data_IF_696986281452
#
_entry.id   IF_696986281452
#
_cell.length_a   1.000
_cell.length_b   1.000
_cell.length_c   1.000
_cell.angle_alpha   90.00
_cell.angle_beta   90.00
_cell.angle_gamma   90.00
#
_symmetry.space_group_name_H-M   'P 1'
#
loop_
_entity.id
_entity.type
_entity.pdbx_description
1 polymer ?
#
# COMPACT_ATOMS: atom_id res chain seq x y z
N UNK A 1 -19.05 -4.04 6.09
CA UNK A 1 -17.44 -4.47 6.38
C UNK A 1 -16.39 -3.14 6.10
N UNK A 2 -15.52 -3.20 6.98
CA UNK A 2 -14.94 -2.18 7.24
C UNK A 2 -13.75 -2.87 6.30
N UNK A 3 -13.02 -1.97 5.23
CA UNK A 3 -12.42 -2.83 3.77
C UNK A 3 -11.05 -2.45 4.76
N UNK A 4 -10.48 -2.18 5.51
CA UNK A 4 -9.40 -1.12 6.58
C UNK A 4 -9.58 -1.44 7.75
N UNK A 5 -8.85 -2.58 8.23
CA UNK A 5 -9.10 -2.73 9.74
C UNK A 5 -8.77 -2.17 10.83
N UNK A 6 -7.39 -2.04 10.53
CA UNK A 6 -6.40 -1.20 11.73
C UNK A 6 -5.73 -0.15 11.47
N UNK A 7 -6.93 0.93 10.89
CA UNK A 7 -6.10 2.48 10.39
C UNK A 7 -6.33 3.53 10.88
N UNK A 8 -5.45 4.12 11.41
CA UNK A 8 -5.27 5.43 13.00
C UNK A 8 -5.79 6.48 12.30
N UNK A 9 -6.07 6.43 10.32
CA UNK A 9 -6.19 7.94 9.92
C UNK A 9 -7.23 7.45 9.33
N UNK A 10 -8.49 6.56 9.68
CA UNK A 10 -9.81 6.18 9.16
C UNK A 10 -10.43 7.43 9.54
N UNK A 11 -11.59 8.06 8.95
CA UNK A 11 -12.55 9.36 9.04
C UNK A 11 -13.85 8.78 8.33
N UNK A 12 -15.00 9.27 9.06
CA UNK A 12 -16.34 9.04 8.61
C UNK A 12 -16.70 10.72 8.30
N UNK A 13 -15.98 11.13 8.22
CA UNK A 13 -16.57 12.96 8.34
C UNK A 13 -15.70 13.07 6.62
N UNK A 14 -15.58 12.14 6.34
CA UNK A 14 -15.59 12.83 5.07
C UNK A 14 -16.54 11.36 4.35
N UNK A 15 -17.19 12.07 3.36
CA UNK A 15 -17.95 11.68 1.96
C UNK A 15 -17.92 11.79 0.70
N UNK A 16 -17.31 11.24 -0.75
CA UNK A 16 -17.41 11.60 -1.70
C UNK A 16 -18.39 10.97 -2.53
N UNK A 17 -19.16 11.82 -3.25
CA UNK A 17 -20.06 11.32 -4.20
C UNK A 17 -19.54 10.07 -5.22
N UNK A 18 -19.73 8.68 -5.16
CA UNK A 18 -19.19 7.60 -5.83
C UNK A 18 -20.56 6.87 -5.93
N UNK A 19 -20.50 6.10 -7.63
CA UNK A 19 -21.17 4.50 -7.46
C UNK A 19 -20.08 4.20 -8.01
N UNK A 20 -20.13 2.54 -7.67
CA UNK A 20 -20.47 2.30 -6.11
C UNK A 20 -19.88 3.05 -5.00
N UNK A 21 -20.99 3.17 -3.86
CA UNK A 21 -20.87 3.64 -2.73
C UNK A 21 -19.30 3.81 -2.31
N UNK A 22 -18.19 4.43 -1.67
CA UNK A 22 -17.08 4.05 -0.76
C UNK A 22 -17.59 3.32 0.85
N UNK A 23 -17.22 1.94 1.09
CA UNK A 23 -16.99 1.79 1.84
C UNK A 23 -16.67 2.42 3.34
N UNK A 24 -15.51 2.77 2.97
CA UNK A 24 -13.79 3.04 4.03
C UNK A 24 -13.64 4.37 3.77
N UNK A 25 -13.21 5.71 4.10
CA UNK A 25 -12.22 6.81 4.10
C UNK A 25 -10.61 6.54 4.85
N UNK A 26 -9.86 7.09 4.38
CA UNK A 26 -8.74 7.64 5.25
C UNK A 26 -8.62 9.00 5.45
N UNK A 27 -8.28 9.98 6.15
CA UNK A 27 -7.04 11.20 5.86
C UNK A 27 -6.23 11.16 5.97
N UNK A 28 -4.76 11.38 5.59
CA UNK A 28 -3.86 11.44 5.37
C UNK A 28 -3.15 12.58 5.56
N UNK A 29 -2.29 13.31 6.47
CA UNK A 29 -1.45 14.63 5.95
C UNK A 29 -0.54 14.48 5.91
N UNK A 30 0.18 14.38 4.85
CA UNK A 30 1.39 14.40 4.54
C UNK A 30 2.21 15.74 3.60
N UNK A 31 3.27 16.24 4.01
CA UNK A 31 3.77 17.05 3.29
C UNK A 31 2.92 18.92 3.34
N UNK A 32 2.50 19.13 4.09
CA UNK A 32 1.46 19.76 4.23
C UNK A 32 0.22 20.09 3.62
N UNK A 33 -0.05 18.81 2.61
CA UNK A 33 -1.44 18.15 2.32
C UNK A 33 -2.55 16.86 2.71
N UNK A 34 -3.11 17.92 2.56
CA UNK A 34 -3.95 16.35 2.99
C UNK A 34 -4.85 15.74 1.83
N UNK A 35 -4.35 13.75 1.82
CA UNK A 35 -4.55 12.76 1.10
C UNK A 35 -6.35 12.17 1.61
N UNK A 36 -7.10 12.26 0.63
CA UNK A 36 -8.19 11.27 0.86
C UNK A 36 -8.22 9.98 0.21
N UNK A 37 -7.89 8.36 1.37
CA UNK A 37 -8.16 7.86 0.44
C UNK A 37 -9.57 6.83 0.75
N UNK A 38 -10.40 6.63 -0.12
CA UNK A 38 -11.54 5.94 -0.57
C UNK A 38 -11.55 4.56 -0.96
N UNK A 39 -12.03 3.73 -0.22
CA UNK A 39 -11.98 2.20 -0.59
C UNK A 39 -13.13 1.74 -0.87
N UNK A 40 -13.11 1.05 -2.15
CA UNK A 40 -14.23 0.48 -3.29
C UNK A 40 -13.69 -1.36 -2.98
N UNK A 41 -14.15 -1.80 -3.17
CA UNK A 41 -14.51 -3.30 -4.00
C UNK A 41 -14.33 -3.16 -5.40
N UNK A 42 -14.15 -4.10 -6.07
CA UNK A 42 -14.01 -4.27 -7.67
C UNK A 42 -14.82 -5.60 -7.49
N UNK A 43 -16.06 -5.36 -8.15
CA UNK A 43 -16.97 -6.39 -8.27
C UNK A 43 -17.93 -7.10 -6.82
N UNK A 44 -17.83 -6.31 -6.14
CA UNK A 44 -18.32 -6.59 -4.64
C UNK A 44 -17.72 -8.25 -4.25
N UNK A 45 -16.34 -8.35 -4.95
CA UNK A 45 -15.50 -9.47 -4.25
C UNK A 45 -14.39 -8.53 -3.14
N UNK A 46 -14.19 -8.59 -2.08
CA UNK A 46 -13.44 -8.44 -0.47
C UNK A 46 -11.72 -8.51 -0.88
N UNK A 47 -11.38 -9.93 -1.72
CA UNK A 47 -10.39 -9.94 -2.12
C UNK A 47 -9.73 -9.04 -3.09
N UNK A 48 -10.50 -7.97 -3.85
CA UNK A 48 -10.49 -7.03 -5.00
C UNK A 48 -10.67 -5.82 -4.71
N UNK A 49 -9.58 -4.90 -3.49
CA UNK A 49 -10.63 -3.48 -3.30
C UNK A 49 -9.42 -2.81 -4.19
N UNK A 50 -9.70 -1.69 -4.53
CA UNK A 50 -9.52 -0.48 -4.94
C UNK A 50 -9.78 0.79 -3.75
N UNK A 51 -8.15 1.83 -3.73
CA UNK A 51 -8.18 2.71 -3.47
C UNK A 51 -8.59 3.95 -4.27
N UNK A 52 -9.52 4.97 -4.25
CA UNK A 52 -9.64 5.97 -4.94
C UNK A 52 -8.84 6.97 -3.96
N UNK A 53 -8.06 7.75 -4.98
CA UNK A 53 -6.83 8.82 -3.78
C UNK A 53 -7.38 10.12 -4.16
N UNK A 54 -7.75 11.14 -3.40
CA UNK A 54 -8.06 12.57 -3.70
C UNK A 54 -7.17 13.42 -3.16
N UNK A 55 -6.58 14.45 -3.47
CA UNK A 55 -6.17 15.50 -3.03
C UNK A 55 -6.98 16.76 -2.53
N UNK A 56 -7.50 16.90 -1.11
CA UNK A 56 -7.83 17.87 -0.18
C UNK A 56 -7.62 19.37 -1.26
N UNK A 57 -8.74 20.27 -1.53
CA UNK A 57 -8.07 21.76 -2.01
C UNK A 57 -9.60 22.91 -1.18
N UNK A 58 -9.47 23.74 -1.60
CA UNK A 58 -10.03 24.93 -1.09
C UNK A 58 -11.18 24.77 -2.01
N UNK A 59 -12.66 24.00 -1.27
CA UNK A 59 -13.77 23.77 -1.80
C UNK A 59 -14.03 22.51 -2.22
N UNK A 60 -13.07 21.33 -2.59
CA UNK A 60 -13.60 20.03 -2.21
C UNK A 60 -12.34 19.22 -2.46
N UNK A 61 -12.68 18.19 -3.35
CA UNK A 61 -11.70 17.10 -3.28
C UNK A 61 -11.35 16.79 -4.89
N UNK A 62 -10.01 16.36 -5.26
CA UNK A 62 -9.90 16.32 -6.45
C UNK A 62 -9.49 14.98 -6.44
N UNK A 63 -9.70 14.11 -7.35
CA UNK A 63 -8.84 12.70 -7.60
C UNK A 63 -7.62 12.72 -8.04
N UNK A 64 -6.46 12.24 -7.79
CA UNK A 64 -5.05 12.29 -8.25
C UNK A 64 -4.95 10.99 -9.13
N UNK A 65 -6.11 9.99 -8.49
CA UNK A 65 -5.32 8.41 -9.16
C UNK A 65 -6.38 7.38 -7.99
N UNK A 66 -5.83 6.51 -8.73
CA UNK A 66 -6.57 4.99 -7.81
C UNK A 66 -5.38 3.48 -7.92
N UNK A 67 -5.37 3.32 -7.25
CA UNK A 67 -4.49 1.94 -6.83
C UNK A 67 -5.07 0.58 -6.80
N UNK A 68 -4.66 -0.27 -6.77
CA UNK A 68 -5.37 -1.60 -6.46
C UNK A 68 -4.57 -1.91 -5.15
N UNK A 69 -5.42 -2.29 -4.02
CA UNK A 69 -5.17 -2.93 -3.26
C UNK A 69 -5.45 -4.81 -3.21
N UNK A 70 -4.37 -5.73 -2.38
CA UNK A 70 -4.56 -6.80 -2.52
C UNK A 70 -5.30 -7.13 -0.88
N UNK A 71 -7.08 -7.44 -1.12
CA UNK A 71 -7.64 -7.94 0.03
C UNK A 71 -8.28 -6.89 1.11
N UNK A 72 -8.62 -7.72 2.04
CA UNK A 72 -9.32 -6.75 3.31
C UNK A 72 -8.02 -6.07 4.05
N UNK A 73 -7.33 -4.99 3.71
CA UNK A 73 -6.43 -4.38 4.33
C UNK A 73 -5.99 -4.30 6.38
N UNK A 74 -5.61 -5.55 6.61
CA UNK A 74 -4.88 -5.18 8.50
C UNK A 74 -4.76 -4.38 8.71
N UNK A 75 -3.86 -3.71 7.95
CA UNK A 75 -3.19 -2.25 8.49
C UNK A 75 -2.44 -1.31 7.38
N UNK A 76 -2.43 0.09 7.90
CA UNK A 76 -1.79 1.23 6.84
C UNK A 76 -1.15 2.05 7.72
N UNK A 77 -0.22 2.20 7.06
CA UNK A 77 1.40 2.54 7.49
C UNK A 77 1.82 3.77 6.85
N UNK A 78 3.24 4.46 7.52
CA UNK A 78 4.02 5.52 6.63
C UNK A 78 5.33 4.87 6.79
N UNK A 79 6.09 4.84 5.60
CA UNK A 79 7.62 4.59 5.83
C UNK A 79 8.19 5.55 4.59
N UNK A 80 9.63 6.19 4.78
CA UNK A 80 10.48 6.40 4.06
C UNK A 80 11.00 5.48 3.11
N UNK A 81 10.53 4.63 2.22
CA UNK A 81 11.39 3.57 1.56
C UNK A 81 11.74 3.76 0.38
N UNK A 82 11.22 5.11 -0.14
CA UNK A 82 11.49 5.92 -2.18
C UNK A 82 12.27 7.13 -2.05
N UNK A 83 13.08 7.37 -0.97
CA UNK A 83 13.99 8.49 -0.38
C UNK A 83 13.27 9.67 -1.08
N UNK A 84 11.69 9.82 -1.22
CA UNK A 84 11.01 10.86 -1.53
C UNK A 84 11.04 11.97 -0.29
N UNK A 85 10.31 13.44 -0.37
CA UNK A 85 10.05 14.23 0.49
C UNK A 85 8.33 13.67 1.18
N UNK A 86 8.08 13.08 0.42
CA UNK A 86 6.74 12.82 1.18
C UNK A 86 6.97 10.99 1.31
N UNK A 87 7.04 10.57 2.64
CA UNK A 87 6.75 9.28 2.84
C UNK A 87 5.88 8.57 2.39
N UNK A 88 5.86 7.22 1.97
CA UNK A 88 5.14 6.37 1.36
C UNK A 88 3.87 5.69 2.00
N UNK A 89 2.92 5.26 1.68
CA UNK A 89 2.13 4.67 2.26
C UNK A 89 2.02 3.16 1.68
N UNK A 90 1.68 2.20 3.16
CA UNK A 90 1.86 1.17 3.12
C UNK A 90 0.62 0.54 3.44
N UNK A 91 0.10 -0.80 2.24
CA UNK A 91 -1.49 -1.16 3.12
C UNK A 91 -0.96 -2.81 3.28
N UNK A 92 -0.87 -3.29 4.07
CA UNK A 92 -0.60 -4.80 4.56
C UNK A 92 -1.93 -5.35 5.11
N UNK A 93 -2.24 -6.46 5.02
CA UNK A 93 -2.67 -7.74 4.64
C UNK A 93 -2.44 -8.85 5.25
N UNK A 94 -2.77 -9.34 5.85
CA UNK A 94 -2.22 -11.02 6.38
C UNK A 94 -3.80 -11.82 6.74
N UNK A 95 -3.77 -12.98 5.77
CA UNK A 95 -4.71 -13.66 5.20
C UNK A 95 -4.13 -15.23 5.72
N UNK A 96 -4.32 -15.80 7.00
CA UNK A 96 -3.73 -17.13 6.89
C UNK A 96 -2.45 -17.35 7.26
N UNK A 97 -1.89 -17.76 5.99
CA UNK A 97 0.00 -18.29 6.39
C UNK A 97 0.05 -17.02 5.04
N UNK A 98 -0.69 -16.25 4.16
CA UNK A 98 -0.06 -15.24 3.44
C UNK A 98 -0.13 -13.81 3.93
N UNK A 99 0.71 -12.89 3.44
CA UNK A 99 1.68 -11.67 3.54
C UNK A 99 1.18 -11.15 2.40
N UNK A 100 0.25 -9.64 2.28
CA UNK A 100 0.33 -8.85 1.33
C UNK A 100 1.17 -7.62 1.69
N UNK A 101 1.84 -7.25 0.89
CA UNK A 101 2.07 -5.43 0.64
C UNK A 101 1.89 -4.88 -0.25
N UNK A 102 0.83 -3.74 -0.53
CA UNK A 102 0.93 -2.61 -0.90
C UNK A 102 1.74 -1.28 -1.25
N UNK A 103 2.51 -1.03 -1.83
CA UNK A 103 3.54 0.44 -1.23
C UNK A 103 2.90 1.54 -2.30
N UNK A 104 2.70 2.63 -1.66
CA UNK A 104 2.11 4.01 -2.44
C UNK A 104 2.85 5.00 -2.44
N UNK A 105 3.26 5.86 -3.46
CA UNK A 105 3.99 7.03 -3.74
C UNK A 105 3.70 7.97 -3.88
N UNK A 106 3.46 9.11 -3.03
CA UNK A 106 2.79 10.35 -3.75
C UNK A 106 4.25 11.04 -3.90
N UNK A 107 3.71 12.09 -4.67
CA UNK A 107 4.75 12.75 -5.41
C UNK A 107 4.04 13.90 -6.52
N UNK A 108 4.81 15.28 -6.11
CA UNK A 108 3.94 16.03 -7.12
C UNK A 108 2.66 16.21 -7.54
N UNK A 109 2.00 15.52 -6.34
CA UNK A 109 -0.13 16.07 -6.21
C UNK A 109 0.02 14.68 -7.24
N UNK A 110 0.76 13.61 -7.44
CA UNK A 110 0.11 12.56 -8.21
C UNK A 110 0.10 11.40 -7.21
N UNK A 111 -0.46 9.80 -7.62
CA UNK A 111 0.38 8.84 -6.75
C UNK A 111 0.21 7.72 -7.51
N UNK A 112 1.32 6.61 -7.45
CA UNK A 112 1.75 5.82 -8.27
C UNK A 112 1.66 4.66 -7.04
N UNK A 113 1.80 3.44 -7.02
CA UNK A 113 1.27 2.05 -6.49
C UNK A 113 3.23 1.63 -7.88
N UNK A 114 4.03 1.80 -6.19
CA UNK A 114 5.16 1.20 -6.60
C UNK A 114 5.82 -0.14 -6.19
N UNK A 115 4.85 -0.84 -5.32
CA UNK A 115 5.46 -1.95 -5.05
C UNK A 115 3.99 -2.84 -5.03
N UNK A 116 3.45 -4.29 -5.14
CA UNK A 116 2.37 -4.88 -4.86
C UNK A 116 3.00 -6.25 -4.49
N UNK A 117 2.68 -7.28 -3.46
CA UNK A 117 3.32 -8.28 -3.48
C UNK A 117 2.99 -9.16 -2.33
N UNK A 118 2.60 -10.55 -2.47
CA UNK A 118 2.13 -11.66 -1.98
C UNK A 118 2.72 -12.51 -1.30
N UNK A 119 3.45 -12.84 -0.06
CA UNK A 119 3.77 -14.28 -0.15
C UNK A 119 3.56 -14.47 1.16
N UNK A 120 4.46 -15.94 1.86
CA UNK A 120 3.93 -16.52 2.96
C UNK A 120 4.90 -15.60 4.62
N UNK A 121 5.66 -14.74 4.06
CA UNK A 121 5.98 -13.41 5.21
C UNK A 121 6.44 -12.35 4.32
N UNK A 122 6.27 -11.12 4.51
CA UNK A 122 6.81 -9.94 4.45
C UNK A 122 7.25 -8.96 5.04
N UNK A 123 8.74 -8.74 4.89
CA UNK A 123 9.25 -8.19 6.10
C UNK A 123 10.18 -6.79 5.04
N UNK A 124 10.35 -5.53 5.84
CA UNK A 124 11.02 -4.30 5.36
C UNK A 124 12.11 -4.49 5.97
N UNK A 125 12.99 -4.77 5.34
CA UNK A 125 14.21 -4.48 6.11
C UNK A 125 15.25 -3.19 6.31
N UNK A 126 16.37 -2.66 7.00
CA UNK A 126 16.70 -1.75 7.95
C UNK A 126 17.42 -0.81 6.74
N UNK A 127 17.35 0.62 7.03
CA UNK A 127 18.19 1.83 6.47
C UNK A 127 19.69 1.57 6.46
N UNK A 128 20.26 2.12 4.94
CA UNK A 128 19.81 3.52 4.28
C UNK A 128 19.37 3.46 3.04
N UNK A 129 19.12 1.73 2.31
CA UNK A 129 18.63 1.23 1.67
C UNK A 129 17.60 0.49 1.93
N UNK A 130 16.32 0.95 2.56
CA UNK A 130 15.75 -0.61 2.57
C UNK A 130 15.27 -1.38 1.44
N UNK A 131 15.09 -2.88 1.99
CA UNK A 131 14.90 -3.71 1.07
C UNK A 131 13.80 -4.57 1.23
N UNK A 132 12.97 -5.07 0.75
CA UNK A 132 11.59 -5.57 1.37
C UNK A 132 12.00 -7.31 0.50
N UNK A 133 11.79 -7.88 1.77
CA UNK A 133 12.24 -9.63 1.66
C UNK A 133 10.91 -9.91 1.54
N UNK A 134 10.22 -10.82 0.66
CA UNK A 134 9.36 -12.01 0.80
C UNK A 134 9.83 -13.46 0.55
N UNK A 135 9.42 -13.82 1.73
CA UNK A 135 9.26 -15.24 2.10
C UNK A 135 8.32 -15.96 1.49
N UNK A 136 8.01 -16.94 0.75
CA UNK A 136 7.24 -17.74 -0.13
C UNK A 136 7.59 -19.44 0.21
N UNK A 137 7.00 -20.27 1.71
CA UNK A 137 7.09 -21.17 1.78
C UNK A 137 6.61 -22.17 1.15
N UNK A 138 6.09 -21.51 0.54
CA UNK A 138 5.29 -22.68 -0.66
C UNK A 138 6.23 -23.24 -1.68
N UNK A 139 6.72 -21.91 -1.83
CA UNK A 139 7.88 -22.41 -3.51
C UNK A 139 9.20 -22.54 -2.88
N UNK A 140 9.86 -22.63 -1.73
CA UNK A 140 10.86 -22.71 -1.07
C UNK A 140 11.69 -21.54 -1.41
N UNK A 141 11.29 -20.68 -1.19
CA UNK A 141 12.40 -18.95 -2.14
C UNK A 141 11.72 -18.14 -0.81
N UNK A 142 13.13 -17.41 -0.44
CA UNK A 142 13.51 -15.76 -0.15
C UNK A 142 13.59 -14.80 -1.78
N UNK A 143 13.16 -13.97 -2.00
CA UNK A 143 13.31 -12.91 -2.73
C UNK A 143 13.20 -11.17 -2.24
N UNK A 144 14.24 -10.73 -2.62
CA UNK A 144 14.46 -9.56 -1.80
C UNK A 144 14.92 -8.04 -2.83
N UNK A 145 13.75 -7.49 -2.54
CA UNK A 145 13.54 -6.13 -3.65
C UNK A 145 13.86 -4.80 -3.04
N UNK A 146 14.81 -4.59 -3.83
CA UNK A 146 15.54 -2.80 -3.70
C UNK A 146 14.55 -1.46 -4.47
N UNK A 147 14.63 -0.51 -3.94
CA UNK A 147 14.15 0.82 -4.86
C UNK A 147 15.01 0.85 -6.24
N UNK A 148 14.35 1.20 -7.28
CA UNK A 148 14.99 1.44 -8.58
C UNK A 148 14.71 2.66 -9.00
N UNK A 149 15.57 3.88 -8.88
CA UNK A 149 14.83 5.05 -8.85
C UNK A 149 14.79 6.00 -9.70
N UNK A 150 15.56 5.06 -11.07
CA UNK A 150 15.03 5.20 -12.76
C UNK A 150 13.84 4.73 -12.76
N UNK A 151 13.44 3.64 -12.65
CA UNK A 151 12.22 2.93 -12.99
C UNK A 151 11.56 3.17 -12.10
N UNK A 152 11.37 4.18 -10.95
CA UNK A 152 10.57 4.22 -9.67
C UNK A 152 9.52 3.65 -8.89
N UNK A 153 9.81 2.44 -9.16
CA UNK A 153 9.66 1.30 -8.44
C UNK A 153 10.38 0.22 -7.64
N UNK A 154 9.96 -0.77 -7.28
CA UNK A 154 10.45 -1.71 -6.52
C UNK A 154 10.83 -2.97 -7.16
N UNK A 155 12.32 -3.40 -7.45
CA UNK A 155 13.06 -4.24 -8.29
C UNK A 155 13.37 -5.59 -7.54
N UNK A 156 13.52 -6.96 -7.90
CA UNK A 156 13.86 -8.33 -7.63
C UNK A 156 15.54 -8.19 -7.77
N UNK A 157 16.14 -7.92 -6.64
CA UNK A 157 17.34 -8.26 -6.92
C UNK A 157 18.11 -9.09 -6.20
N UNK A 158 17.76 -10.40 -5.80
CA UNK A 158 17.92 -11.47 -5.21
C UNK A 158 16.84 -12.16 -4.86
N UNK A 159 17.21 -13.65 -5.39
CA UNK A 159 16.14 -15.18 -5.33
C UNK A 159 16.95 -15.79 -4.59
N UNK A 160 16.89 -16.64 -3.73
CA UNK A 160 17.79 -17.80 -3.17
C UNK A 160 16.22 -18.62 -2.45
N UNK A 161 17.01 -20.21 -2.33
CA UNK A 161 16.00 -20.93 -1.41
C UNK A 161 15.82 -20.49 -0.01
N UNK A 162 14.87 -20.74 0.31
CA UNK A 162 14.77 -20.76 2.11
C UNK A 162 15.44 -21.68 2.82
N UNK A 163 16.38 -20.88 2.99
CA UNK A 163 17.45 -22.48 3.92
C UNK A 163 16.73 -22.15 5.31
N UNK A 164 16.07 -23.67 5.99
CA UNK A 164 16.11 -23.63 7.03
C UNK A 164 17.32 -23.77 8.00
N UNK A 165 17.82 -23.33 8.70
CA UNK A 165 19.00 -23.24 9.42
C UNK A 165 18.77 -24.64 9.71
N UNK A 166 19.44 -26.04 10.02
CA UNK A 166 19.74 -26.52 10.10
C UNK A 166 20.46 -26.50 11.89
#
# INVERSE_FOLDING_TARGET
MAFVVQDLHRTDNVKIPHEPVYHTYSRWELDGRAYIFAYRDIDQRPDDTMADIYLAASGGYKRIGSIEITGMVTGVSTANLTGGNVPDILFQYEGGELHYLTIVRLSGGRVQQVFRYGASAIDVLSQPKPVIEATSKVANLVEQFAWDPHAAKFRKIEQHPFRTSQ
#
